data_IF_917032109342
#
_entry.id   IF_917032109342
#
_cell.length_a   1.000
_cell.length_b   1.000
_cell.length_c   1.000
_cell.angle_alpha   90.00
_cell.angle_beta   90.00
_cell.angle_gamma   90.00
#
_symmetry.space_group_name_H-M   'P 1'
#
loop_
_entity.id
_entity.type
_entity.pdbx_description
1 polymer ?
#
# COMPACT_ATOMS: atom_id res chain seq x y z
N UNK A 1 -72.40 -9.00 10.74
CA UNK A 1 -71.17 -9.09 11.41
C UNK A 1 -70.32 -9.36 9.91
N UNK A 2 -69.51 -8.16 10.18
CA UNK A 2 -68.63 -7.90 9.01
C UNK A 2 -66.82 -8.50 10.09
N UNK A 3 -66.70 -9.61 9.43
CA UNK A 3 -65.27 -10.37 10.15
C UNK A 3 -64.13 -8.98 9.19
N UNK A 4 -63.37 -9.15 10.40
CA UNK A 4 -61.80 -8.26 10.72
C UNK A 4 -60.66 -9.78 9.77
N UNK A 5 -60.08 -9.51 9.04
CA UNK A 5 -58.79 -10.51 8.89
C UNK A 5 -57.67 -10.17 9.30
N UNK A 6 -57.05 -11.29 10.34
CA UNK A 6 -56.14 -11.14 10.98
C UNK A 6 -54.74 -10.96 10.34
N UNK A 7 -53.85 -9.98 11.43
CA UNK A 7 -52.87 -9.60 10.13
C UNK A 7 -51.67 -10.39 11.32
N UNK A 8 -50.96 -11.12 9.83
CA UNK A 8 -50.15 -11.96 10.51
C UNK A 8 -48.83 -11.22 10.48
N UNK A 9 -47.76 -10.74 11.35
CA UNK A 9 -47.02 -9.88 12.01
C UNK A 9 -45.78 -11.46 11.53
N UNK A 10 -45.58 -11.50 10.32
CA UNK A 10 -43.44 -12.28 9.81
C UNK A 10 -42.88 -11.51 11.11
N UNK A 11 -42.28 -12.26 11.79
CA UNK A 11 -40.91 -11.60 12.71
C UNK A 11 -39.52 -11.97 11.81
N UNK A 12 -39.53 -11.34 11.82
CA UNK A 12 -37.65 -11.49 10.77
C UNK A 12 -36.96 -11.57 11.94
N UNK A 13 -36.35 -12.99 12.21
CA UNK A 13 -35.24 -13.24 12.87
C UNK A 13 -33.69 -13.04 12.56
N UNK A 14 -33.69 -11.79 13.94
CA UNK A 14 -32.01 -10.96 13.29
C UNK A 14 -31.21 -12.07 13.28
N UNK A 15 -30.36 -12.88 12.73
CA UNK A 15 -29.04 -13.75 12.73
C UNK A 15 -27.54 -12.44 12.99
N UNK A 16 -27.59 -13.60 14.18
CA UNK A 16 -26.31 -12.87 14.38
C UNK A 16 -25.10 -13.34 13.60
N UNK A 17 -23.90 -12.71 13.68
CA UNK A 17 -22.88 -12.89 13.01
C UNK A 17 -21.98 -14.81 12.83
N UNK A 18 -21.89 -14.85 11.70
CA UNK A 18 -21.36 -16.32 11.64
C UNK A 18 -20.28 -16.65 12.14
N UNK A 19 -19.64 -17.93 12.43
CA UNK A 19 -18.46 -17.97 12.70
C UNK A 19 -16.97 -17.14 12.09
N UNK A 20 -17.46 -18.24 10.55
CA UNK A 20 -16.72 -16.75 9.69
C UNK A 20 -16.34 -15.55 9.80
N UNK A 21 -17.55 -15.09 9.78
CA UNK A 21 -17.66 -13.51 10.44
C UNK A 21 -17.33 -12.77 11.58
N UNK A 22 -16.95 -13.90 12.32
CA UNK A 22 -16.22 -13.55 13.98
C UNK A 22 -14.47 -13.83 13.59
N UNK A 23 -14.52 -15.11 12.34
CA UNK A 23 -12.69 -15.39 12.35
C UNK A 23 -12.16 -14.37 11.41
N UNK A 24 -12.56 -13.81 10.56
CA UNK A 24 -12.44 -12.26 10.42
C UNK A 24 -12.35 -11.26 10.89
N UNK A 25 -13.05 -10.40 11.78
CA UNK A 25 -12.67 -9.60 12.99
C UNK A 25 -11.70 -10.04 13.66
N UNK A 26 -10.99 -11.33 14.28
CA UNK A 26 -9.94 -11.49 14.35
C UNK A 26 -8.53 -10.90 13.50
N UNK A 27 -8.54 -11.21 12.57
CA UNK A 27 -7.82 -10.42 11.50
C UNK A 27 -7.63 -9.34 11.00
N UNK A 28 -8.61 -8.68 11.71
CA UNK A 28 -9.39 -7.34 10.98
C UNK A 28 -8.82 -6.58 12.16
N UNK A 29 -8.73 -7.28 13.51
CA UNK A 29 -8.46 -6.45 14.82
C UNK A 29 -6.37 -6.38 15.11
N UNK A 30 -6.18 -7.29 14.16
CA UNK A 30 -4.84 -7.48 13.78
C UNK A 30 -3.79 -7.59 14.82
N UNK A 31 -2.90 -8.46 14.64
CA UNK A 31 -1.69 -8.94 16.38
C UNK A 31 -2.22 -10.37 16.88
N UNK A 32 -3.47 -10.73 16.82
CA UNK A 32 -4.03 -11.49 17.39
C UNK A 32 -3.96 -13.26 16.95
N UNK A 33 -3.11 -12.98 16.02
CA UNK A 33 -2.58 -14.38 14.75
C UNK A 33 -1.00 -14.38 15.07
N UNK A 34 -0.38 -15.28 16.20
CA UNK A 34 0.92 -15.80 16.31
C UNK A 34 1.24 -17.11 15.11
N UNK A 35 2.06 -17.12 14.09
CA UNK A 35 2.66 -18.27 13.50
C UNK A 35 3.49 -18.54 14.21
N UNK A 36 4.00 -20.52 14.28
CA UNK A 36 4.73 -20.76 15.16
C UNK A 36 5.60 -21.57 14.05
N UNK A 37 4.50 -22.59 13.44
CA UNK A 37 5.28 -22.62 11.82
C UNK A 37 4.55 -23.13 11.15
N UNK A 38 4.89 -23.61 10.09
CA UNK A 38 3.69 -24.45 8.66
C UNK A 38 2.27 -24.85 9.12
N UNK A 39 2.46 -25.95 10.47
CA UNK A 39 1.75 -26.85 10.89
C UNK A 39 0.63 -25.90 12.27
N UNK A 40 1.60 -25.10 12.81
CA UNK A 40 0.99 -24.82 14.21
C UNK A 40 0.85 -23.12 14.35
N UNK A 41 0.05 -22.28 14.95
CA UNK A 41 -1.03 -21.49 15.23
C UNK A 41 -1.19 -21.44 16.65
N UNK A 42 -0.65 -19.68 16.57
CA UNK A 42 -1.38 -19.42 18.24
C UNK A 42 -2.45 -18.14 17.86
N UNK A 43 -3.62 -18.10 18.41
CA UNK A 43 -4.39 -17.18 17.88
C UNK A 43 -5.11 -16.91 19.45
N UNK A 44 -4.83 -15.77 19.93
CA UNK A 44 -5.25 -14.63 20.82
C UNK A 44 -6.80 -15.05 21.17
N UNK A 45 -7.29 -15.22 22.75
CA UNK A 45 -8.50 -14.89 23.23
C UNK A 45 -8.92 -13.94 22.40
N UNK A 46 -10.07 -12.93 22.11
CA UNK A 46 -10.63 -12.13 22.00
C UNK A 46 -11.72 -11.40 23.66
N UNK A 47 -11.32 -12.24 24.92
CA UNK A 47 -12.24 -12.41 25.75
C UNK A 47 -10.87 -11.96 26.97
N UNK A 48 -9.60 -12.82 26.63
CA UNK A 48 -9.54 -13.42 27.84
C UNK A 48 -7.75 -12.80 27.08
N UNK A 49 -7.41 -11.75 27.70
CA UNK A 49 -5.91 -10.95 27.00
C UNK A 49 -4.71 -12.12 27.60
N UNK A 50 -4.87 -12.41 28.20
CA UNK A 50 -3.73 -13.71 28.75
C UNK A 50 -3.50 -15.16 27.92
N UNK A 51 -5.20 -15.37 27.31
CA UNK A 51 -4.90 -16.78 26.77
C UNK A 51 -5.07 -16.94 25.94
N UNK A 52 -3.98 -17.52 24.92
CA UNK A 52 -4.18 -18.11 23.55
C UNK A 52 -4.56 -19.43 23.29
N UNK A 53 -4.78 -19.78 22.19
CA UNK A 53 -5.10 -20.55 21.29
C UNK A 53 -4.30 -21.31 20.55
N UNK A 54 -4.18 -22.39 20.77
CA UNK A 54 -2.85 -23.42 19.91
C UNK A 54 -4.00 -23.68 18.50
N UNK A 55 -3.85 -23.23 17.34
CA UNK A 55 -4.19 -24.57 16.09
C UNK A 55 -3.46 -24.70 15.07
N UNK A 56 -3.89 -26.00 15.07
CA UNK A 56 -2.90 -26.89 14.05
C UNK A 56 -3.40 -27.69 13.33
N UNK A 57 -2.84 -28.26 12.31
CA UNK A 57 -3.10 -28.60 10.95
C UNK A 57 -2.79 -30.65 11.04
N UNK A 58 -3.82 -30.98 10.85
CA UNK A 58 -3.59 -32.87 11.31
C UNK A 58 -4.17 -33.73 9.87
N UNK A 59 -4.04 -34.88 9.40
CA UNK A 59 -4.51 -35.62 8.18
C UNK A 59 -5.62 -35.37 8.07
N UNK A 60 -6.84 -34.69 9.17
CA UNK A 60 -7.71 -34.60 8.85
C UNK A 60 -8.56 -33.51 8.81
N UNK A 61 -7.59 -32.39 8.95
CA UNK A 61 -8.05 -30.91 8.86
C UNK A 61 -7.78 -30.11 10.18
N UNK A 62 -8.06 -28.87 10.09
CA UNK A 62 -7.34 -28.08 11.58
C UNK A 62 -8.30 -28.53 13.17
N UNK A 63 -7.17 -28.78 13.68
CA UNK A 63 -7.81 -28.56 15.45
C UNK A 63 -7.66 -27.36 16.01
N UNK A 64 -8.20 -26.97 16.99
CA UNK A 64 -8.12 -25.77 17.72
C UNK A 64 -8.37 -25.96 19.30
N UNK A 65 -7.54 -25.50 20.10
CA UNK A 65 -7.53 -26.04 21.43
C UNK A 65 -8.94 -25.10 22.31
N UNK A 66 -9.53 -24.15 21.59
CA UNK A 66 -10.60 -23.57 22.23
C UNK A 66 -11.67 -23.89 22.50
N UNK A 67 -12.61 -24.26 23.60
CA UNK A 67 -14.01 -24.63 23.87
C UNK A 67 -14.44 -25.08 22.93
N UNK A 68 -14.81 -23.53 22.05
CA UNK A 68 -15.82 -24.01 20.90
C UNK A 68 -15.63 -25.50 19.45
N UNK A 69 -14.16 -25.33 19.64
CA UNK A 69 -13.99 -26.53 18.68
C UNK A 69 -13.85 -27.98 19.45
N UNK A 70 -13.37 -28.18 20.65
CA UNK A 70 -13.32 -29.26 21.63
C UNK A 70 -14.47 -29.70 21.31
N UNK A 71 -15.53 -28.70 22.06
CA UNK A 71 -17.01 -29.60 22.95
C UNK A 71 -17.81 -29.79 21.63
N UNK A 72 -17.36 -28.93 20.44
CA UNK A 72 -18.83 -28.95 19.40
C UNK A 72 -18.17 -29.76 18.05
N UNK A 73 -16.80 -29.95 17.61
CA UNK A 73 -16.22 -30.26 16.50
C UNK A 73 -16.25 -29.65 15.65
N UNK A 74 -16.66 -28.70 15.41
CA UNK A 74 -17.16 -27.71 14.27
C UNK A 74 -16.03 -26.60 13.94
N UNK A 75 -15.63 -26.17 13.17
CA UNK A 75 -15.01 -25.11 12.57
C UNK A 75 -15.18 -23.87 13.63
N UNK A 76 -14.37 -23.40 14.24
CA UNK A 76 -14.39 -22.32 15.72
C UNK A 76 -13.66 -21.28 14.60
N UNK A 77 -14.17 -20.10 14.91
CA UNK A 77 -13.83 -18.69 14.65
C UNK A 77 -12.11 -18.43 14.25
N UNK A 78 -11.49 -19.18 15.52
CA UNK A 78 -10.15 -18.85 15.13
C UNK A 78 -9.38 -20.09 14.61
N UNK A 79 -9.54 -21.30 13.49
CA UNK A 79 -9.72 -22.10 12.56
C UNK A 79 -9.98 -21.37 11.27
N UNK A 80 -11.12 -20.40 11.54
CA UNK A 80 -11.41 -19.62 10.20
C UNK A 80 -10.39 -18.51 9.98
N UNK A 81 -10.14 -17.78 11.12
CA UNK A 81 -8.84 -16.92 11.08
C UNK A 81 -7.43 -17.18 10.55
N UNK A 82 -7.37 -18.52 10.92
CA UNK A 82 -6.43 -19.35 10.45
C UNK A 82 -5.73 -19.72 9.27
N UNK A 83 -7.31 -19.91 8.77
CA UNK A 83 -7.40 -20.29 7.16
C UNK A 83 -7.15 -18.85 6.30
N UNK A 84 -8.10 -18.10 6.68
CA UNK A 84 -7.77 -16.79 6.06
C UNK A 84 -6.21 -16.06 6.28
N UNK A 85 -5.36 -16.16 7.21
CA UNK A 85 -4.07 -16.07 7.18
C UNK A 85 -3.39 -16.41 6.08
N UNK A 86 -3.67 -18.02 6.08
CA UNK A 86 -2.97 -18.66 5.30
C UNK A 86 -3.02 -18.24 3.57
N UNK A 87 -4.42 -18.18 3.05
CA UNK A 87 -4.54 -17.74 2.14
C UNK A 87 -4.02 -16.23 1.78
N UNK A 88 -4.16 -15.30 2.71
CA UNK A 88 -3.35 -14.07 2.52
C UNK A 88 -1.89 -14.08 2.03
N UNK A 89 -1.40 -15.43 2.76
CA UNK A 89 0.11 -15.63 2.87
C UNK A 89 0.29 -16.50 1.44
N UNK A 90 -0.60 -17.27 0.98
CA UNK A 90 -0.35 -17.72 -0.48
C UNK A 90 -0.78 -17.17 -1.53
N UNK A 91 -1.58 -15.81 -1.35
CA UNK A 91 -1.26 -14.69 -2.27
C UNK A 91 -0.22 -13.55 -2.60
N UNK A 92 0.33 -13.79 -1.32
CA UNK A 92 1.86 -13.11 -1.41
C UNK A 92 2.83 -14.29 -1.56
N UNK A 93 2.72 -15.36 -1.87
CA UNK A 93 3.65 -16.35 -2.38
C UNK A 93 3.69 -16.28 -4.24
N UNK A 94 2.62 -15.22 -4.85
CA UNK A 94 2.43 -15.28 -6.16
C UNK A 94 2.98 -13.75 -5.96
N UNK A 95 3.36 -13.49 -5.22
CA UNK A 95 4.16 -12.15 -5.10
C UNK A 95 5.09 -11.55 -6.27
N UNK A 96 5.12 -9.91 -7.13
CA UNK A 96 5.83 -9.32 -7.96
C UNK A 96 7.41 -9.43 -7.10
N UNK A 97 8.56 -9.75 -7.66
CA UNK A 97 9.88 -9.41 -7.15
C UNK A 97 10.67 -8.31 -8.22
N UNK A 98 10.51 -7.02 -7.60
CA UNK A 98 11.45 -6.11 -8.31
C UNK A 98 12.77 -6.41 -7.94
N UNK A 99 13.32 -6.62 -9.14
CA UNK A 99 15.35 -6.99 -8.55
C UNK A 99 15.66 -5.82 -9.34
N UNK A 100 16.97 -5.92 -8.48
CA UNK A 100 18.22 -4.63 -8.25
C UNK A 100 18.91 -5.07 -10.22
N UNK A 101 19.32 -3.70 -10.61
CA UNK A 101 19.64 -3.47 -12.01
C UNK A 101 21.51 -4.16 -11.74
N UNK A 102 21.97 -5.21 -11.53
CA UNK A 102 23.12 -5.53 -11.89
C UNK A 102 24.04 -4.64 -12.58
N UNK A 103 25.47 -3.26 -11.65
CA UNK A 103 25.84 -2.83 -12.31
C UNK A 103 26.73 -3.52 -13.90
N UNK A 104 27.26 -3.09 -15.14
CA UNK A 104 27.32 -3.96 -16.16
C UNK A 104 26.31 -4.54 -17.31
N UNK A 105 25.34 -4.76 -16.09
CA UNK A 105 24.28 -5.64 -17.63
C UNK A 105 23.35 -4.36 -18.11
N UNK A 106 23.11 -5.28 -19.37
CA UNK A 106 22.46 -5.12 -20.65
C UNK A 106 21.06 -5.07 -20.08
N UNK A 107 20.40 -4.08 -21.01
CA UNK A 107 18.59 -3.71 -20.16
C UNK A 107 18.34 -5.38 -20.93
N UNK A 108 18.56 -5.89 -21.73
CA UNK A 108 18.54 -7.16 -22.74
C UNK A 108 18.68 -8.56 -21.35
N UNK A 109 19.39 -7.76 -20.29
CA UNK A 109 20.10 -8.77 -19.12
C UNK A 109 20.73 -9.72 -18.86
N UNK A 110 21.88 -9.73 -20.23
CA UNK A 110 22.91 -9.99 -20.48
C UNK A 110 23.84 -9.32 -20.05
N UNK A 111 24.71 -10.31 -19.04
CA UNK A 111 25.72 -9.70 -18.25
C UNK A 111 27.16 -9.95 -18.96
N UNK A 112 27.57 -10.16 -20.43
CA UNK A 112 28.29 -10.29 -21.06
C UNK A 112 28.88 -8.74 -21.80
N UNK A 113 29.15 -7.94 -21.49
CA UNK A 113 29.44 -6.51 -22.21
C UNK A 113 30.34 -6.10 -21.06
N UNK A 114 30.92 -5.18 -22.70
CA UNK A 114 32.59 -4.67 -22.64
C UNK A 114 32.31 -3.18 -22.60
N UNK A 115 33.60 -2.36 -21.98
CA UNK A 115 33.72 -0.99 -22.63
C UNK A 115 34.13 -0.81 -23.89
N UNK A 116 32.99 0.20 -23.79
CA UNK A 116 32.94 1.30 -25.41
C UNK A 116 32.84 2.35 -25.52
N UNK A 117 33.89 2.89 -25.49
CA UNK A 117 34.48 4.39 -25.41
C UNK A 117 34.25 5.40 -24.12
N UNK A 118 34.45 6.20 -24.34
CA UNK A 118 33.55 7.44 -23.64
C UNK A 118 32.94 8.43 -24.43
N UNK A 119 31.53 8.56 -23.56
CA UNK A 119 30.76 9.63 -24.14
C UNK A 119 30.93 10.73 -23.07
N UNK A 120 31.18 11.49 -24.35
CA UNK A 120 31.28 12.80 -23.27
C UNK A 120 30.08 13.27 -23.10
N UNK A 121 29.60 14.18 -22.00
CA UNK A 121 28.35 15.15 -21.87
C UNK A 121 28.91 16.48 -21.25
N UNK A 122 28.11 17.11 -21.66
CA UNK A 122 28.05 18.52 -20.79
C UNK A 122 28.54 18.82 -18.97
N UNK A 123 28.12 17.50 -18.70
CA UNK A 123 28.56 17.84 -17.20
C UNK A 123 29.51 16.65 -16.96
N UNK A 124 30.28 16.27 -17.66
CA UNK A 124 31.09 15.26 -17.33
C UNK A 124 31.18 13.95 -18.52
N UNK A 125 32.36 13.29 -18.18
CA UNK A 125 32.47 11.80 -19.12
C UNK A 125 31.89 10.78 -18.37
N UNK A 126 31.36 9.98 -18.99
CA UNK A 126 30.65 8.53 -18.45
C UNK A 126 31.30 6.98 -20.20
N UNK A 127 31.65 6.26 -19.01
CA UNK A 127 32.22 4.99 -19.83
C UNK A 127 30.78 4.25 -20.68
N UNK A 128 30.75 4.25 -21.71
CA UNK A 128 29.95 3.61 -22.14
C UNK A 128 30.24 2.41 -22.49
N UNK A 129 29.15 1.31 -22.67
CA UNK A 129 29.37 -0.14 -22.61
C UNK A 129 28.22 -0.90 -23.61
N UNK A 130 29.00 -1.54 -24.41
CA UNK A 130 28.60 -2.56 -25.37
C UNK A 130 28.22 -3.77 -24.70
N UNK A 131 26.62 -4.40 -25.02
CA UNK A 131 26.81 -5.65 -24.84
C UNK A 131 27.31 -6.77 -25.94
N UNK A 132 27.42 -7.52 -26.21
CA UNK A 132 28.39 -9.00 -26.85
C UNK A 132 26.83 -9.46 -27.29
N UNK A 133 26.05 -10.05 -26.38
CA UNK A 133 25.24 -10.54 -27.29
C UNK A 133 23.82 -9.54 -27.91
N UNK A 134 23.57 -8.38 -27.37
CA UNK A 134 22.62 -7.87 -28.12
C UNK A 134 22.84 -6.29 -29.26
N UNK A 135 24.44 -7.01 -28.98
CA UNK A 135 24.75 -5.27 -29.84
C UNK A 135 24.73 -4.19 -29.16
N UNK A 136 23.88 -3.75 -28.06
CA UNK A 136 23.68 -1.97 -27.59
C UNK A 136 24.43 -1.55 -26.94
N UNK A 137 24.49 -0.59 -26.93
CA UNK A 137 25.09 0.04 -26.10
C UNK A 137 24.35 1.06 -25.25
N UNK A 138 25.15 0.98 -23.47
CA UNK A 138 24.22 1.29 -22.92
C UNK A 138 25.25 2.01 -21.77
N UNK A 139 24.77 2.72 -20.52
CA UNK A 139 25.49 3.00 -19.29
C UNK A 139 25.08 2.62 -17.97
N UNK A 140 25.61 3.13 -16.92
CA UNK A 140 25.43 2.15 -16.01
C UNK A 140 24.71 3.29 -15.07
N UNK A 141 24.09 4.42 -15.49
CA UNK A 141 23.18 5.42 -14.71
C UNK A 141 21.96 5.21 -15.19
N UNK A 142 21.30 3.92 -15.73
CA UNK A 142 20.06 3.57 -15.95
C UNK A 142 18.84 4.34 -15.14
N UNK A 143 18.48 5.40 -15.80
CA UNK A 143 17.16 6.27 -14.82
C UNK A 143 17.95 7.39 -14.72
N UNK A 144 19.22 7.91 -14.14
CA UNK A 144 19.94 9.14 -13.74
C UNK A 144 20.82 9.73 -14.99
N UNK A 145 20.93 9.67 -16.16
CA UNK A 145 20.68 10.18 -17.10
C UNK A 145 20.97 11.50 -17.11
N UNK A 146 22.19 12.05 -17.31
CA UNK A 146 22.89 13.57 -17.57
C UNK A 146 22.49 14.39 -15.85
N UNK A 147 23.08 13.24 -14.97
CA UNK A 147 22.81 14.07 -13.44
C UNK A 147 24.21 13.51 -13.19
N UNK A 148 24.83 14.99 -12.65
CA UNK A 148 26.31 14.95 -11.59
C UNK A 148 26.30 14.39 -10.67
N UNK A 149 25.34 13.89 -9.99
CA UNK A 149 25.46 13.33 -8.47
C UNK A 149 25.37 12.03 -9.14
N UNK A 150 26.44 10.80 -8.13
CA UNK A 150 25.50 9.64 -8.46
C UNK A 150 24.19 9.20 -8.13
N UNK A 151 23.41 8.08 -8.85
CA UNK A 151 22.55 6.97 -8.48
C UNK A 151 22.21 7.09 -6.96
N UNK A 152 23.20 6.40 -6.21
CA UNK A 152 23.15 6.69 -4.60
C UNK A 152 23.12 7.53 -4.07
N UNK A 153 23.89 8.87 -4.42
CA UNK A 153 23.44 10.24 -3.70
C UNK A 153 22.16 10.44 -4.66
N UNK A 154 21.46 10.50 -4.95
CA UNK A 154 20.22 10.85 -5.57
C UNK A 154 18.88 10.03 -4.87
N UNK A 155 19.09 8.87 -5.03
CA UNK A 155 18.67 7.99 -4.05
C UNK A 155 17.95 8.57 -2.84
N UNK A 156 19.58 8.65 -2.26
CA UNK A 156 19.56 9.08 -0.87
C UNK A 156 18.59 9.83 -0.40
N UNK A 157 19.09 10.88 -0.85
CA UNK A 157 18.44 12.26 -1.22
C UNK A 157 16.92 11.99 -1.46
N UNK A 158 16.42 11.43 -2.53
CA UNK A 158 14.99 11.51 -2.60
C UNK A 158 14.06 10.57 -1.44
N UNK A 159 14.68 9.53 -0.96
CA UNK A 159 14.54 8.92 0.43
C UNK A 159 14.25 9.80 1.73
N UNK A 160 15.40 10.82 1.73
CA UNK A 160 15.66 11.70 2.82
C UNK A 160 14.11 12.78 2.68
N UNK A 161 13.60 12.97 1.49
CA UNK A 161 12.78 13.77 1.42
C UNK A 161 11.24 13.27 1.44
N UNK A 162 11.14 11.92 1.49
CA UNK A 162 9.86 11.49 1.19
C UNK A 162 9.74 10.70 3.32
N UNK A 163 11.21 10.57 3.82
CA UNK A 163 11.39 10.09 5.10
C UNK A 163 10.18 11.33 6.10
N UNK A 164 10.50 12.75 5.36
CA UNK A 164 10.00 13.91 6.02
C UNK A 164 11.21 14.85 6.02
N UNK A 165 12.32 14.81 5.75
CA UNK A 165 14.22 15.91 5.75
C UNK A 165 13.21 17.18 4.97
N UNK A 166 13.33 18.05 5.57
CA UNK A 166 12.84 19.25 4.63
C UNK A 166 14.46 19.33 2.99
N UNK A 167 13.79 19.60 2.08
CA UNK A 167 14.87 19.53 0.56
C UNK A 167 15.75 20.96 1.21
N UNK A 168 15.84 21.39 2.19
CA UNK A 168 17.17 22.91 2.62
C UNK A 168 17.80 21.51 3.72
N UNK A 169 17.25 21.39 4.32
CA UNK A 169 18.03 19.96 5.62
C UNK A 169 18.80 19.01 4.82
N UNK A 170 18.16 18.09 3.51
CA UNK A 170 18.73 16.95 2.84
C UNK A 170 19.81 17.79 2.03
N UNK A 171 19.97 19.37 1.60
CA UNK A 171 20.99 20.31 0.63
C UNK A 171 21.91 20.35 1.82
N UNK A 172 21.99 20.42 3.16
CA UNK A 172 23.10 20.46 3.75
C UNK A 172 23.56 19.28 4.44
N UNK A 173 22.67 18.24 4.43
CA UNK A 173 23.51 17.11 4.67
C UNK A 173 24.03 16.37 3.74
N UNK A 174 23.33 16.88 2.45
CA UNK A 174 24.24 15.89 1.30
C UNK A 174 25.61 17.07 0.56
N UNK A 175 25.63 18.48 1.54
CA UNK A 175 26.91 19.40 1.78
C UNK A 175 28.14 18.27 2.12
N UNK A 176 27.57 17.92 3.70
CA UNK A 176 28.47 17.30 4.35
C UNK A 176 29.25 15.69 3.97
N UNK A 177 28.35 15.33 3.26
CA UNK A 177 28.89 14.22 2.24
C UNK A 177 29.98 14.61 0.88
N UNK A 178 29.58 15.87 1.07
CA UNK A 178 30.60 16.17 0.16
C UNK A 178 30.07 16.36 -1.93
N UNK A 179 28.94 16.47 -1.14
CA UNK A 179 27.57 16.65 -2.31
C UNK A 179 26.63 18.29 -2.67
N UNK A 180 27.91 19.03 -3.68
CA UNK A 180 27.34 20.52 -3.36
C UNK A 180 26.16 20.47 -4.58
N UNK A 181 24.94 20.32 -3.85
CA UNK A 181 23.41 20.61 -4.86
C UNK A 181 22.46 21.88 -4.36
N UNK A 182 22.09 22.56 -4.64
CA UNK A 182 20.80 23.46 -4.33
C UNK A 182 19.73 22.55 -3.69
N UNK A 183 19.04 23.10 -2.68
CA UNK A 183 17.79 22.30 -2.25
C UNK A 183 16.33 22.35 -3.50
N UNK A 184 16.71 23.41 -4.02
CA UNK A 184 16.07 23.10 -5.77
C UNK A 184 16.24 22.21 -6.23
N UNK A 185 17.80 21.77 -6.35
CA UNK A 185 17.75 20.61 -7.20
C UNK A 185 17.47 19.47 -6.40
N UNK A 186 17.56 19.50 -4.98
CA UNK A 186 16.62 18.04 -4.90
C UNK A 186 14.92 18.01 -4.57
N UNK A 187 14.56 19.08 -4.64
CA UNK A 187 13.04 19.07 -4.96
C UNK A 187 12.84 18.78 -6.39
N UNK A 188 13.61 18.91 -7.50
CA UNK A 188 13.80 18.96 -8.42
C UNK A 188 13.78 17.12 -8.88
N UNK A 189 14.72 16.42 -8.28
CA UNK A 189 14.99 15.00 -7.79
C UNK A 189 13.84 14.33 -7.17
N UNK A 190 13.44 15.08 -6.16
CA UNK A 190 12.04 14.19 -5.36
C UNK A 190 10.92 14.17 -6.25
N UNK A 191 10.86 15.37 -7.03
CA UNK A 191 9.38 15.34 -7.88
C UNK A 191 9.56 14.53 -9.06
N UNK A 192 10.60 15.06 -9.82
CA UNK A 192 11.06 13.84 -11.02
C UNK A 192 11.08 12.28 -10.85
N UNK A 193 11.63 11.63 -9.72
CA UNK A 193 11.37 10.27 -9.35
C UNK A 193 10.68 10.26 -8.64
N UNK A 194 10.06 10.79 -7.98
CA UNK A 194 8.18 10.69 -7.24
C UNK A 194 7.28 10.12 -8.14
N UNK A 195 7.10 11.28 -9.28
CA UNK A 195 6.10 10.60 -10.01
C UNK A 195 7.06 9.29 -11.47
N UNK A 196 8.28 9.23 -11.26
CA UNK A 196 8.80 8.13 -12.31
C UNK A 196 8.66 6.76 -11.32
N UNK A 197 8.43 6.63 -10.22
CA UNK A 197 7.79 5.45 -9.98
C UNK A 197 7.12 5.37 -8.98
N UNK A 198 6.04 6.12 -9.24
CA UNK A 198 4.60 5.64 -9.01
C UNK A 198 4.19 5.56 -10.05
N UNK A 199 4.31 5.83 -11.23
CA UNK A 199 3.76 5.28 -12.68
C UNK A 199 4.20 3.78 -12.97
N UNK A 200 5.46 3.55 -12.36
CA UNK A 200 5.85 1.95 -12.35
C UNK A 200 5.05 1.46 -11.32
N UNK A 201 4.69 1.71 -10.04
CA UNK A 201 4.00 0.82 -9.21
C UNK A 201 2.97 1.10 -9.43
N UNK A 202 2.37 1.87 -10.23
CA UNK A 202 0.78 1.33 -10.48
C UNK A 202 0.81 0.86 -12.03
N UNK A 203 1.49 -0.07 -12.31
CA UNK A 203 1.57 -1.39 -13.34
C UNK A 203 2.09 -2.58 -12.47
N UNK A 204 2.04 -2.31 -11.13
CA UNK A 204 2.04 -3.52 -10.34
C UNK A 204 1.51 -3.99 -9.68
N UNK A 205 -0.07 -4.77 -9.57
CA UNK A 205 -0.94 -4.91 -8.77
C UNK A 205 -0.50 -5.20 -7.57
N UNK A 206 -1.24 -5.01 -6.24
CA UNK A 206 -0.76 -5.30 -4.95
C UNK A 206 -1.56 -6.58 -5.18
N UNK A 207 -1.48 -7.47 -4.16
CA UNK A 207 -2.40 -8.60 -3.88
C UNK A 207 -2.64 -7.39 -2.07
N UNK A 208 -4.41 -7.16 -2.32
CA UNK A 208 -4.65 -6.39 -1.16
C UNK A 208 -5.90 -7.39 -0.74
N UNK A 209 -6.05 -7.04 0.53
CA UNK A 209 -7.51 -7.91 0.90
C UNK A 209 -8.43 -7.42 0.78
N UNK A 210 -9.52 -7.76 1.30
CA UNK A 210 -11.73 -7.19 0.88
C UNK A 210 -11.81 -6.36 1.66
N UNK A 211 -10.62 -5.85 2.85
CA UNK A 211 -11.63 -4.92 3.62
C UNK A 211 -10.80 -3.76 2.95
N UNK A 212 -11.23 -2.83 2.72
CA UNK A 212 -10.75 -1.40 2.22
C UNK A 212 -11.25 -0.29 3.08
N UNK A 213 -10.28 0.90 3.59
CA UNK A 213 -11.01 2.01 4.21
C UNK A 213 -10.76 3.36 3.73
N UNK A 214 -11.13 4.31 3.48
CA UNK A 214 -10.81 5.59 2.59
C UNK A 214 -11.59 6.71 3.81
N UNK A 215 -11.00 7.91 3.64
CA UNK A 215 -10.91 9.15 4.48
C UNK A 215 -10.53 9.98 3.82
N UNK A 216 -10.58 11.31 4.64
CA UNK A 216 -10.32 12.83 3.86
C UNK A 216 -9.34 13.15 4.57
N UNK A 217 -8.60 13.99 3.98
CA UNK A 217 -7.50 14.92 4.83
C UNK A 217 -7.18 16.11 3.96
N UNK A 218 -7.44 17.75 5.04
CA UNK A 218 -7.12 19.07 4.72
C UNK A 218 -5.25 18.84 4.47
N UNK A 219 -5.16 19.05 3.09
CA UNK A 219 -3.46 19.44 2.95
C UNK A 219 -3.37 20.65 2.41
N UNK A 220 -2.16 21.20 2.86
CA UNK A 220 -2.42 23.00 2.55
C UNK A 220 -1.47 22.50 1.09
N UNK A 221 -1.96 23.30 -0.12
CA UNK A 221 -1.36 23.52 -1.31
C UNK A 221 -1.01 24.83 -1.79
N UNK A 222 0.34 25.59 -1.84
CA UNK A 222 0.54 27.36 -1.84
C UNK A 222 -0.37 27.85 -1.03
N UNK A 223 -0.79 27.69 -0.08
CA UNK A 223 -1.44 27.92 0.67
C UNK A 223 -3.27 27.90 0.70
N UNK A 224 -3.49 26.96 0.09
CA UNK A 224 -4.94 27.12 -0.42
C UNK A 224 -5.27 25.68 0.29
N UNK A 225 -6.42 25.45 1.28
CA UNK A 225 -6.88 23.96 1.37
C UNK A 225 -7.06 23.52 0.56
N UNK A 226 -6.81 22.22 0.51
CA UNK A 226 -6.92 21.09 -0.48
C UNK A 226 -7.76 20.10 0.05
N UNK A 227 -8.15 19.01 -0.52
CA UNK A 227 -8.62 17.44 -0.15
C UNK A 227 -7.78 16.74 -0.53
N UNK A 228 -7.35 15.63 -0.02
CA UNK A 228 -6.35 14.45 -0.49
C UNK A 228 -7.44 13.73 0.12
N UNK A 229 -8.08 12.55 -0.32
CA UNK A 229 -8.86 11.24 -0.38
C UNK A 229 -7.70 10.17 -0.07
N UNK A 230 -7.59 9.25 0.51
CA UNK A 230 -6.76 8.08 0.70
C UNK A 230 -7.54 7.06 0.56
N UNK A 231 -7.45 5.88 -0.27
CA UNK A 231 -7.87 4.88 -0.19
C UNK A 231 -6.86 3.62 0.12
N UNK A 232 -7.32 2.86 1.60
CA UNK A 232 -6.09 2.54 2.12
C UNK A 232 -6.75 0.51 2.27
N UNK A 233 -5.86 -0.24 2.51
CA UNK A 233 -6.16 -1.58 2.50
C UNK A 233 -5.89 -1.97 4.16
N UNK A 234 -7.22 -2.98 4.61
CA UNK A 234 -7.03 -2.78 5.97
C UNK A 234 -6.28 -3.98 6.52
N UNK A 235 -5.60 -4.82 5.59
CA UNK A 235 -5.13 -5.99 5.86
C UNK A 235 -3.45 -5.74 5.74
N UNK A 236 -2.86 -5.20 5.00
CA UNK A 236 -1.52 -5.06 3.89
C UNK A 236 -1.09 -3.69 4.10
N UNK A 237 -2.19 -3.16 4.90
CA UNK A 237 -2.07 -1.37 4.80
C UNK A 237 -1.36 -0.74 3.64
N UNK A 238 -1.64 -1.12 2.83
CA UNK A 238 -1.24 -0.68 1.12
C UNK A 238 -1.98 0.46 0.98
N UNK A 239 -1.45 2.10 0.33
CA UNK A 239 -2.29 2.66 0.43
C UNK A 239 -2.40 2.58 -1.20
N UNK A 240 -3.60 2.36 -1.53
CA UNK A 240 -4.36 1.54 -3.04
C UNK A 240 -4.39 2.55 -3.83
N UNK A 241 -5.27 4.35 -3.62
CA UNK A 241 -5.36 5.19 -4.20
C UNK A 241 -5.41 6.42 -3.62
N UNK A 242 -5.28 7.38 -4.21
CA UNK A 242 -5.45 8.86 -4.19
C UNK A 242 -5.77 9.55 -4.45
N UNK A 243 -6.83 10.91 -4.21
CA UNK A 243 -7.17 11.75 -4.93
C UNK A 243 -6.65 13.43 -4.52
N UNK A 244 -6.33 14.41 -5.06
CA UNK A 244 -6.46 15.04 -4.91
C UNK A 244 -7.31 16.26 -5.37
N UNK A 245 -8.54 16.85 -4.53
CA UNK A 245 -9.28 17.90 -5.02
C UNK A 245 -9.59 19.14 -4.15
N UNK A 246 -9.98 20.56 -5.03
CA UNK A 246 -10.49 21.46 -4.48
C UNK A 246 -11.61 21.94 -3.83
N UNK A 247 -12.49 20.64 -3.79
CA UNK A 247 -13.72 20.22 -3.92
C UNK A 247 -14.24 19.03 -2.89
N UNK A 248 -15.15 18.91 -2.25
CA UNK A 248 -15.53 17.15 -1.95
C UNK A 248 -16.72 16.65 -2.14
N UNK A 249 -16.80 17.12 -3.53
CA UNK A 249 -18.16 16.60 -4.36
C UNK A 249 -17.71 15.24 -4.69
N UNK A 250 -19.19 14.34 -4.76
CA UNK A 250 -18.95 12.78 -5.05
C UNK A 250 -17.98 12.68 -6.36
N UNK A 251 -18.05 13.52 -7.53
CA UNK A 251 -17.10 13.76 -8.84
C UNK A 251 -15.69 13.79 -8.44
N UNK A 252 -15.34 14.47 -7.46
CA UNK A 252 -13.69 14.39 -6.95
C UNK A 252 -13.64 13.13 -6.39
N UNK A 253 -14.32 12.05 -6.13
CA UNK A 253 -14.05 10.79 -5.48
C UNK A 253 -13.89 10.17 -6.34
N UNK A 254 -14.98 10.07 -6.96
CA UNK A 254 -15.03 8.73 -8.05
C UNK A 254 -14.10 8.18 -9.13
N UNK A 255 -13.13 9.46 -9.09
CA UNK A 255 -11.39 9.11 -9.57
C UNK A 255 -10.78 8.18 -8.82
N UNK A 256 -10.74 8.10 -7.60
CA UNK A 256 -9.90 7.57 -6.78
C UNK A 256 -10.50 5.88 -6.49
N UNK A 257 -11.83 6.08 -6.63
CA UNK A 257 -12.75 4.26 -6.78
C UNK A 257 -12.30 3.82 -7.94
N UNK A 258 -12.10 4.27 -9.27
CA UNK A 258 -11.77 3.77 -10.62
C UNK A 258 -10.37 3.22 -10.25
N UNK A 259 -9.40 4.22 -10.18
CA UNK A 259 -7.92 3.68 -9.72
C UNK A 259 -8.02 3.05 -8.61
N UNK A 260 -8.61 2.90 -7.79
CA UNK A 260 -8.29 1.64 -7.15
C UNK A 260 -8.66 0.43 -7.72
N UNK A 261 -9.68 0.16 -8.62
CA UNK A 261 -10.37 -1.08 -9.03
C UNK A 261 -9.50 -1.25 -10.34
N UNK A 262 -9.03 -0.03 -10.59
CA UNK A 262 -7.80 -0.25 -12.06
C UNK A 262 -6.25 -1.40 -11.34
N UNK A 263 -5.90 -0.44 -10.50
CA UNK A 263 -4.82 -1.47 -10.33
C UNK A 263 -4.75 -2.42 -9.55
N UNK A 264 -5.60 -2.97 -8.56
CA UNK A 264 -5.89 -3.86 -7.98
C UNK A 264 -6.82 -4.64 -8.85
N UNK A 265 -7.32 -4.44 -9.58
CA UNK A 265 -7.85 -5.06 -10.89
C UNK A 265 -9.51 -5.54 -9.96
N UNK A 266 -9.77 -5.48 -8.73
CA UNK A 266 -10.82 -6.37 -8.22
C UNK A 266 -11.42 -4.74 -7.38
N UNK A 267 -12.87 -5.62 -6.31
CA UNK A 267 -13.50 -4.53 -5.64
C UNK A 267 -13.30 -4.97 -4.73
N UNK A 268 -13.45 -3.94 -3.17
CA UNK A 268 -13.17 -4.89 -1.97
C UNK A 268 -14.63 -5.97 -1.68
N UNK A 269 -14.60 -6.78 -0.92
CA UNK A 269 -16.08 -7.07 0.23
C UNK A 269 -16.51 -5.82 1.01
N UNK A 270 -16.27 -5.21 1.58
CA UNK A 270 -16.20 -4.16 2.70
C UNK A 270 -15.82 -2.83 2.39
N UNK A 271 -15.85 -1.72 2.21
CA UNK A 271 -15.64 -0.54 2.24
C UNK A 271 -15.65 0.16 3.62
N UNK A 272 -14.62 1.03 4.05
CA UNK A 272 -15.19 1.38 5.23
C UNK A 272 -14.95 2.96 5.24
N UNK A 273 -16.08 3.82 5.48
CA UNK A 273 -15.74 5.54 5.57
C UNK A 273 -15.96 5.89 6.94
N UNK A 274 -15.29 7.39 6.84
CA UNK A 274 -16.06 8.39 7.67
C UNK A 274 -17.72 8.70 7.12
N UNK A 275 -18.28 9.51 7.88
CA UNK A 275 -19.49 9.91 7.65
C UNK A 275 -20.13 10.78 6.02
N UNK A 276 -18.81 11.07 5.35
CA UNK A 276 -19.11 11.56 4.37
C UNK A 276 -19.98 11.38 3.28
N UNK A 277 -20.63 12.22 3.02
CA UNK A 277 -22.12 11.33 1.96
C UNK A 277 -21.50 10.94 0.44
N UNK A 278 -20.21 11.81 -0.07
CA UNK A 278 -19.48 11.85 -1.25
C UNK A 278 -19.06 10.69 -1.24
N UNK A 279 -18.34 9.53 -0.23
CA UNK A 279 -17.85 8.21 -0.11
C UNK A 279 -19.10 7.08 -0.14
N UNK A 280 -20.07 7.27 -0.09
CA UNK A 280 -21.03 6.80 0.00
C UNK A 280 -22.14 6.40 -1.95
N UNK A 281 -21.83 7.89 -1.65
CA UNK A 281 -22.47 8.06 -3.56
C UNK A 281 -21.59 7.61 -4.26
N UNK A 282 -20.10 7.69 -4.39
CA UNK A 282 -19.37 6.93 -5.17
C UNK A 282 -19.30 5.47 -5.34
N UNK A 283 -19.02 4.98 -3.86
CA UNK A 283 -19.34 3.55 -3.63
C UNK A 283 -20.55 3.04 -4.50
N UNK A 284 -21.91 3.49 -4.53
CA UNK A 284 -22.94 2.98 -4.72
C UNK A 284 -23.14 3.04 -6.56
N UNK A 285 -22.46 4.29 -6.88
CA UNK A 285 -22.11 4.23 -8.32
C UNK A 285 -20.83 3.37 -8.96
N UNK A 286 -20.16 3.08 -8.27
CA UNK A 286 -19.43 1.86 -8.66
C UNK A 286 -18.98 0.83 -8.40
N UNK A 287 -19.12 0.77 -7.04
CA UNK A 287 -19.22 -0.97 -6.52
C UNK A 287 -20.41 -1.68 -6.24
N UNK A 288 -21.09 -0.85 -5.64
CA UNK A 288 -23.34 -1.34 -5.40
C UNK A 288 -23.40 -1.94 -6.71
N UNK A 289 -23.35 -1.57 -8.00
CA UNK A 289 -24.25 -1.95 -9.24
C UNK A 289 -23.87 -3.43 -9.21
N UNK A 290 -24.34 -4.58 -10.12
CA UNK A 290 -24.06 -5.66 -10.61
C UNK A 290 -22.56 -5.54 -11.61
N UNK A 291 -21.52 -4.92 -10.85
CA UNK A 291 -20.40 -5.23 -11.69
C UNK A 291 -19.69 -6.15 -11.67
N UNK A 292 -19.33 -6.35 -13.08
CA UNK A 292 -19.09 -7.43 -14.03
C UNK A 292 -17.83 -8.75 -12.99
N UNK A 293 -17.50 -8.16 -12.20
CA UNK A 293 -17.09 -9.14 -11.04
C UNK A 293 -18.13 -9.58 -10.21
N UNK A 294 -19.69 -9.90 -9.90
CA UNK A 294 -20.70 -10.04 -9.33
C UNK A 294 -20.54 -10.07 -8.11
N UNK A 295 -20.19 -9.03 -7.61
CA UNK A 295 -19.46 -9.41 -5.85
C UNK A 295 -20.45 -7.94 -5.18
N UNK A 296 -20.75 -8.53 -4.34
CA UNK A 296 -21.72 -7.28 -3.59
C UNK A 296 -20.97 -6.96 -2.49
N UNK A 297 -20.45 -5.80 -3.05
CA UNK A 297 -19.84 -4.90 -1.92
C UNK A 297 -20.73 -4.22 -0.84
N UNK A 298 -20.17 -4.23 0.65
CA UNK A 298 -20.83 -3.59 1.45
C UNK A 298 -20.41 -2.40 1.77
N UNK A 299 -21.04 -1.22 2.20
CA UNK A 299 -20.31 0.02 2.85
C UNK A 299 -20.89 0.37 4.49
N UNK A 300 -20.09 0.17 4.87
CA UNK A 300 -20.28 0.88 6.64
C UNK A 300 -19.78 2.08 6.65
N UNK A 301 -20.60 3.17 6.70
CA UNK A 301 -20.79 4.51 6.66
C UNK A 301 -20.70 4.91 8.23
N UNK A 302 -20.96 4.32 9.10
CA UNK A 302 -21.44 4.82 10.48
C UNK A 302 -20.27 3.99 11.21
N UNK A 303 -19.02 4.62 11.73
CA UNK A 303 -18.50 4.72 12.63
C UNK A 303 -18.75 5.14 14.11
N UNK A 304 -19.58 4.15 14.63
CA UNK A 304 -20.34 4.57 15.83
C UNK A 304 -19.02 4.41 17.04
N UNK A 305 -19.23 5.32 17.82
CA UNK A 305 -18.31 5.34 19.42
C UNK A 305 -18.61 3.94 20.10
N UNK A 306 -19.37 3.14 19.84
CA UNK A 306 -19.72 1.82 20.41
C UNK A 306 -18.48 1.10 20.66
N UNK A 307 -17.49 0.64 19.63
CA UNK A 307 -16.13 -0.12 19.57
C UNK A 307 -15.91 -0.71 18.88
N UNK A 308 -17.15 -0.78 17.39
CA UNK A 308 -17.17 -2.00 16.81
C UNK A 308 -16.58 -1.69 15.45
N UNK A 309 -16.02 -0.56 14.75
CA UNK A 309 -15.74 -0.31 13.75
C UNK A 309 -14.85 1.14 13.69
N UNK A 310 -13.42 0.78 14.39
CA UNK A 310 -12.74 2.03 14.27
C UNK A 310 -12.36 2.91 12.94
N UNK A 311 -12.05 3.72 13.00
CA UNK A 311 -10.90 4.53 11.88
C UNK A 311 -9.58 4.35 12.24
N UNK A 312 -9.34 4.07 13.12
CA UNK A 312 -7.71 4.25 13.83
C UNK A 312 -7.16 3.84 12.90
N UNK A 313 -7.04 2.67 12.08
CA UNK A 313 -5.66 2.26 11.12
C UNK A 313 -5.49 3.57 10.40
N UNK A 314 -6.62 4.67 9.26
CA UNK A 314 -6.66 5.74 8.96
C UNK A 314 -6.25 6.75 9.74
N UNK A 315 -6.74 7.23 10.57
CA UNK A 315 -6.00 8.26 11.56
C UNK A 315 -4.35 7.96 11.89
N UNK A 316 -4.41 6.65 12.41
CA UNK A 316 -3.03 6.66 12.45
C UNK A 316 -2.04 6.55 10.70
N UNK A 317 -2.44 6.37 9.74
CA UNK A 317 -2.08 6.32 8.34
C UNK A 317 -1.94 7.68 8.28
N UNK A 318 -2.76 8.72 8.49
CA UNK A 318 -3.17 10.18 8.24
C UNK A 318 -2.11 10.92 9.37
N UNK A 319 -1.80 10.34 10.05
CA UNK A 319 -0.97 11.13 11.26
C UNK A 319 0.57 10.73 10.86
N UNK A 320 0.75 9.15 10.84
CA UNK A 320 2.27 9.12 10.40
C UNK A 320 3.15 9.40 9.05
N UNK A 321 1.85 9.35 8.24
CA UNK A 321 2.57 9.40 6.94
C UNK A 321 2.16 11.32 6.00
N UNK A 322 1.00 11.72 6.59
CA UNK A 322 0.12 13.11 6.00
C UNK A 322 0.86 14.03 6.66
N UNK A 323 0.64 14.08 8.16
CA UNK A 323 0.62 14.99 9.02
C UNK A 323 2.16 15.48 9.31
N UNK A 324 2.63 14.16 9.34
CA UNK A 324 4.43 14.58 9.86
C UNK A 324 4.77 15.25 8.72
N UNK A 325 5.16 15.16 7.44
CA UNK A 325 5.32 15.41 6.65
C UNK A 325 4.79 17.01 6.17
N UNK A 326 3.78 17.09 6.85
CA UNK A 326 2.96 18.91 6.42
C UNK A 326 3.62 19.27 7.52
N UNK A 327 4.10 19.35 8.96
CA UNK A 327 4.71 19.45 10.12
C UNK A 327 5.63 20.28 9.41
N UNK A 328 6.92 19.49 8.82
CA UNK A 328 8.17 19.70 8.58
C UNK A 328 8.83 20.90 7.09
N UNK A 329 7.53 20.53 6.61
CA UNK A 329 7.80 21.11 4.68
C UNK A 329 6.86 22.45 4.89
N UNK A 330 5.80 22.43 6.20
CA UNK A 330 4.59 23.66 6.07
C UNK A 330 4.00 23.68 4.90
N UNK A 331 3.20 22.30 4.54
CA UNK A 331 2.49 22.20 3.01
C UNK A 331 3.03 21.88 2.08
N UNK A 332 2.36 22.14 1.02
CA UNK A 332 2.79 21.72 -0.48
C UNK A 332 3.37 22.81 -1.00
N UNK A 333 4.11 22.96 -2.02
CA UNK A 333 4.77 24.43 -2.67
C UNK A 333 4.32 24.55 -3.77
N UNK A 334 3.29 23.43 -4.69
CA UNK A 334 2.76 23.70 -6.25
C UNK A 334 1.68 22.57 -5.89
N UNK A 335 0.71 22.73 -6.92
CA UNK A 335 -0.66 22.01 -7.03
C UNK A 335 -0.18 20.54 -7.40
N UNK A 336 0.73 20.60 -8.25
CA UNK A 336 1.16 19.62 -9.48
C UNK A 336 1.90 18.43 -8.33
N UNK A 337 1.29 17.85 -7.02
CA UNK A 337 2.23 17.27 -6.18
C UNK A 337 2.77 16.03 -6.51
N UNK A 338 3.91 15.90 -7.07
CA UNK A 338 4.72 14.46 -7.44
C UNK A 338 5.33 13.97 -6.33
N UNK A 339 5.11 15.63 -4.97
CA UNK A 339 5.35 14.67 -4.04
C UNK A 339 4.40 13.69 -3.16
N UNK A 340 3.36 13.48 -3.21
CA UNK A 340 2.14 12.69 -2.87
C UNK A 340 2.72 11.88 -3.31
N UNK A 341 2.84 11.84 -4.83
CA UNK A 341 2.82 10.32 -5.81
C UNK A 341 4.47 9.57 -5.07
N UNK A 342 5.19 10.38 -4.52
CA UNK A 342 6.56 9.74 -3.96
C UNK A 342 6.24 9.67 -2.81
N UNK A 343 5.15 9.98 -2.23
CA UNK A 343 5.02 9.40 -0.49
C UNK A 343 4.19 7.85 -0.25
N UNK A 344 3.23 7.87 -1.63
CA UNK A 344 2.87 7.18 -1.46
C UNK A 344 3.67 5.42 -1.74
N UNK A 345 4.56 5.67 -2.96
CA UNK A 345 5.69 4.89 -3.14
C UNK A 345 6.36 4.68 -1.48
N UNK A 346 6.94 5.51 -0.98
CA UNK A 346 7.92 5.55 0.26
C UNK A 346 6.68 4.90 1.01
N UNK A 347 5.47 4.70 1.20
CA UNK A 347 4.91 4.51 2.20
C UNK A 347 4.58 3.13 1.85
N UNK A 348 4.11 2.86 0.48
CA UNK A 348 3.42 1.41 0.60
C UNK A 348 5.46 0.69 -0.01
N UNK A 349 6.52 0.90 -0.37
CA UNK A 349 7.32 0.19 -0.35
C UNK A 349 8.61 0.55 -0.20
N UNK A 350 9.01 1.57 1.13
CA UNK A 350 10.17 1.64 1.63
C UNK A 350 10.00 1.90 3.06
N UNK A 351 8.87 2.28 3.95
CA UNK A 351 8.92 3.00 5.44
C UNK A 351 8.43 1.23 5.82
N UNK A 352 8.97 0.78 6.88
CA UNK A 352 8.69 -0.48 7.26
C UNK A 352 7.29 -0.59 8.26
N UNK A 353 6.54 -1.19 8.47
CA UNK A 353 5.23 -0.85 9.50
C UNK A 353 5.38 -1.58 10.68
N UNK A 354 5.23 -1.10 11.88
CA UNK A 354 5.30 -1.82 13.27
C UNK A 354 4.25 -3.41 13.52
N UNK A 355 2.71 -2.61 12.67
CA UNK A 355 2.13 -3.18 12.84
C UNK A 355 2.01 -4.23 11.65
N UNK A 356 3.05 -4.84 10.96
CA UNK A 356 3.59 -5.81 9.88
C UNK A 356 4.50 -6.43 10.21
N UNK A 357 5.09 -6.46 11.58
CA UNK A 357 6.06 -7.58 12.17
C UNK A 357 7.70 -6.63 11.09
N UNK A 358 7.81 -5.04 10.97
CA UNK A 358 8.53 -4.11 10.00
C UNK A 358 8.91 -4.75 8.64
N UNK A 359 7.87 -5.56 8.08
CA UNK A 359 7.88 -5.35 6.80
C UNK A 359 6.91 -4.06 5.83
N UNK A 360 7.26 -3.67 5.28
CA UNK A 360 6.34 -2.96 4.06
C UNK A 360 5.34 -2.99 3.48
N UNK A 361 4.17 -1.94 3.76
CA UNK A 361 2.99 -2.37 2.94
C UNK A 361 3.34 -3.13 1.61
N UNK A 362 3.92 -3.18 1.13
CA UNK A 362 3.93 -3.49 -0.23
C UNK A 362 4.32 -4.99 -0.23
N UNK A 363 5.62 -5.27 0.93
CA UNK A 363 5.81 -6.73 0.86
C UNK A 363 4.72 -7.36 1.78
N UNK A 364 3.82 -6.76 2.49
CA UNK A 364 2.28 -7.42 3.10
C UNK A 364 1.40 -7.92 2.11
N UNK A 365 1.28 -6.87 0.30
CA UNK A 365 0.63 -7.17 -0.11
C UNK A 365 1.49 -8.08 -1.64
N UNK A 366 2.45 -8.55 -1.28
CA UNK A 366 3.07 -9.70 -2.39
C UNK A 366 4.19 -8.82 -3.48
N UNK A 367 4.53 -7.62 -2.86
CA UNK A 367 5.54 -7.10 -3.63
C UNK A 367 6.56 -6.67 -2.85
N UNK A 368 7.93 -7.38 -3.05
CA UNK A 368 9.12 -7.51 -2.97
C UNK A 368 10.53 -6.60 -3.69
N UNK A 369 10.57 -5.60 -3.30
CA UNK A 369 11.60 -4.93 -3.93
C UNK A 369 13.45 -5.38 -3.20
N UNK A 370 13.93 -6.03 -4.15
CA UNK A 370 15.62 -6.48 -3.74
C UNK A 370 16.29 -5.30 -3.56
N UNK A 371 17.23 -5.54 -2.92
CA UNK A 371 18.51 -4.19 -2.14
C UNK A 371 18.38 -3.60 -1.29
N UNK A 372 19.59 -3.01 -0.91
CA UNK A 372 19.56 -2.34 0.17
C UNK A 372 18.44 -0.69 0.43
N UNK A 373 19.23 -0.40 -1.18
CA UNK A 373 18.49 0.86 -1.48
C UNK A 373 17.34 0.96 -2.60
N UNK A 374 16.17 0.25 -1.78
CA UNK A 374 15.33 0.42 -2.52
C UNK A 374 14.62 1.35 -3.37
N UNK A 375 14.48 2.78 -3.21
CA UNK A 375 14.40 3.92 -4.26
C UNK A 375 15.42 3.52 -5.86
N UNK A 376 16.73 3.26 -5.39
CA UNK A 376 17.27 3.22 -6.70
C UNK A 376 16.80 2.20 -7.17
N UNK A 377 16.41 0.79 -6.52
CA UNK A 377 15.84 -0.23 -7.98
C UNK A 377 14.78 0.25 -8.25
N UNK A 378 13.93 0.70 -7.38
CA UNK A 378 12.46 1.20 -7.92
C UNK A 378 12.88 2.18 -9.27
N UNK A 379 13.89 3.47 -9.21
CA UNK A 379 13.67 4.24 -10.36
C UNK A 379 14.70 3.29 -11.17
N UNK A 380 15.91 2.81 -11.76
CA UNK A 380 16.25 1.79 -12.66
C UNK A 380 15.26 0.88 -12.80
N UNK A 381 14.62 0.04 -11.98
CA UNK A 381 13.35 -0.62 -12.63
C UNK A 381 12.36 0.32 -13.73
N UNK A 382 11.49 1.56 -13.26
CA UNK A 382 11.05 1.98 -13.80
C UNK A 382 11.57 2.37 -15.23
N UNK A 383 12.49 3.02 -15.41
CA UNK A 383 13.72 3.21 -16.26
C UNK A 383 13.96 2.37 -17.73
N UNK A 384 13.82 1.18 -16.91
CA UNK A 384 13.80 -0.41 -17.26
C UNK A 384 12.58 -0.61 -18.81
N UNK A 385 11.35 -0.13 -18.08
CA UNK A 385 10.01 -0.76 -18.28
C UNK A 385 9.41 0.28 -19.34
N UNK A 386 10.41 2.09 -19.23
CA UNK A 386 9.93 3.31 -20.15
C UNK A 386 10.61 2.72 -21.30
N UNK A 387 11.54 1.90 -21.85
CA UNK A 387 12.25 1.80 -22.68
C UNK A 387 12.12 0.74 -23.29
#
# INVERSE_FOLDING_TARGET
MKETPKSQKNATKVIGPTRADRGRRIIENGGQIRRIDDIEYEVQSQTWPDRAYAVFHTERGWICSCPDHMEAGHQCKHIHAVEISIRMREAVQNGVTVKTVRPGQCKCGSANTAKYGIRHLKKGDIQEYRCRDCGKRFTHNLGFENKRATPEQISQAVELVFAGMSTRKTATFLKKMNVKVSHVTVFNWATQYGKLMERYADTIAPNVGEQWRTDEVYVSVKGNQRYLFAMLDTETRYWIAKMVSENKGTDDVKPMFEKARHITGKVPQTLVSDKAANFHEAWRDLYAPRNYLQKQTTHINQVEFDGVHHNNQMESFNGATIRHREKVTRGLKRDDSAIIAGLQVYHNHIRPHLSLDGQTPGEAAGIRIEGNDKILTLIQAAAKSAA
#
